data_IF_529982613135
#
_entry.id   IF_529982613135
#
_cell.length_a   1.000
_cell.length_b   1.000
_cell.length_c   1.000
_cell.angle_alpha   90.00
_cell.angle_beta   90.00
_cell.angle_gamma   90.00
#
_symmetry.space_group_name_H-M   'P 1'
#
loop_
_entity.id
_entity.type
_entity.pdbx_description
1 polymer ?
#
# COMPACT_ATOMS: atom_id res chain seq x y z
N UNK A 1 16.28 8.80 -11.22
CA UNK A 1 15.02 8.96 -11.73
C UNK A 1 14.09 7.62 -11.42
N UNK A 2 13.16 8.22 -10.22
CA UNK A 2 12.21 7.47 -9.66
C UNK A 2 11.04 6.89 -10.95
N UNK A 3 10.76 5.81 -11.23
CA UNK A 3 9.17 5.90 -11.78
C UNK A 3 8.15 5.35 -10.92
N UNK A 4 6.88 5.64 -11.11
CA UNK A 4 6.17 5.52 -10.61
C UNK A 4 5.35 4.59 -11.23
N UNK A 5 4.78 3.67 -10.43
CA UNK A 5 4.12 3.05 -10.90
C UNK A 5 2.64 3.28 -11.19
N UNK A 6 1.90 4.40 -12.07
CA UNK A 6 0.72 4.52 -12.21
C UNK A 6 -0.09 3.48 -12.54
N UNK A 7 -0.88 3.03 -11.60
CA UNK A 7 -1.90 1.82 -11.93
C UNK A 7 -2.97 0.75 -11.11
N UNK A 8 -1.80 1.01 -9.45
CA UNK A 8 -2.54 0.11 -8.55
C UNK A 8 -4.34 0.83 -8.36
N UNK A 9 -5.26 0.46 -8.55
CA UNK A 9 -6.47 0.60 -8.06
C UNK A 9 -6.45 0.29 -6.84
N UNK A 10 -6.91 0.55 -5.42
CA UNK A 10 -7.72 0.38 -4.32
C UNK A 10 -8.95 0.31 -4.62
N UNK A 11 -8.99 -0.97 -4.85
CA UNK A 11 -10.60 -1.41 -5.11
C UNK A 11 -11.17 -2.02 -3.91
N UNK A 12 -12.31 -2.01 -3.09
CA UNK A 12 -13.31 -2.57 -2.02
C UNK A 12 -13.85 -3.06 -3.27
N UNK A 13 -14.31 -4.81 -2.74
CA UNK A 13 -15.21 -5.19 -3.18
C UNK A 13 -16.74 -5.11 -3.65
N UNK A 14 -17.10 -5.27 -4.89
CA UNK A 14 -18.49 -5.52 -5.37
C UNK A 14 -18.34 -5.94 -7.21
N UNK A 15 -19.09 -6.89 -7.37
CA UNK A 15 -18.69 -7.70 -8.22
C UNK A 15 -19.95 -7.30 -9.30
N UNK A 16 -19.43 -7.51 -11.01
CA UNK A 16 -20.34 -8.00 -11.71
C UNK A 16 -19.59 -7.67 -13.38
N UNK A 17 -19.75 -9.44 -13.85
CA UNK A 17 -19.32 -9.60 -15.02
C UNK A 17 -19.19 -8.20 -16.71
N UNK A 18 -18.54 -8.38 -17.39
CA UNK A 18 -18.70 -9.12 -19.11
C UNK A 18 -17.43 -8.40 -19.76
N UNK A 19 -17.22 -9.27 -20.86
CA UNK A 19 -16.02 -9.00 -21.99
C UNK A 19 -15.38 -7.88 -22.74
N UNK A 20 -14.00 -8.22 -22.72
CA UNK A 20 -13.55 -7.30 -23.95
C UNK A 20 -11.65 -7.84 -23.87
N UNK A 21 -11.13 -8.36 -24.70
CA UNK A 21 -9.77 -8.12 -24.67
C UNK A 21 -9.14 -6.91 -24.97
N UNK A 22 -8.22 -7.20 -24.80
CA UNK A 22 -7.10 -5.56 -24.37
C UNK A 22 -7.35 -4.38 -23.06
N UNK A 23 -7.92 -5.17 -21.90
CA UNK A 23 -7.81 -4.37 -20.58
C UNK A 23 -7.21 -4.77 -19.64
N UNK A 24 -5.89 -5.92 -19.82
CA UNK A 24 -5.52 -6.91 -18.81
C UNK A 24 -3.80 -6.05 -18.39
N UNK A 25 -3.85 -5.42 -18.61
CA UNK A 25 -3.13 -4.25 -18.06
C UNK A 25 -3.26 -3.13 -16.52
N UNK A 26 -4.38 -3.27 -15.59
CA UNK A 26 -5.15 -2.08 -15.17
C UNK A 26 -5.43 -2.83 -13.63
N UNK A 27 -5.24 -4.48 -13.77
CA UNK A 27 -5.34 -5.18 -12.01
C UNK A 27 -4.20 -5.36 -11.61
N UNK A 28 -3.45 -4.46 -11.27
CA UNK A 28 -2.89 -4.51 -10.00
C UNK A 28 -3.51 -4.08 -8.65
N UNK A 29 -3.64 -5.33 -7.99
CA UNK A 29 -4.50 -5.45 -6.67
C UNK A 29 -3.29 -5.56 -5.35
N UNK A 30 -3.98 -4.74 -4.48
CA UNK A 30 -3.16 -4.37 -3.12
C UNK A 30 -3.97 -5.33 -2.16
N UNK A 31 -3.49 -5.96 -1.56
CA UNK A 31 -3.83 -6.51 0.11
C UNK A 31 -3.37 -5.83 1.38
N UNK A 32 -3.97 -4.89 1.78
CA UNK A 32 -3.88 -4.14 3.17
C UNK A 32 -5.02 -4.33 3.79
N UNK A 33 -4.48 -4.54 5.34
CA UNK A 33 -5.74 -5.06 6.26
C UNK A 33 -5.42 -3.39 7.24
N UNK A 34 -6.05 -2.59 7.41
CA UNK A 34 -6.05 -1.67 8.68
C UNK A 34 -6.74 -2.00 10.47
N UNK A 35 -6.37 -1.47 11.16
CA UNK A 35 -7.13 -2.01 12.49
C UNK A 35 -6.69 -0.82 13.44
N UNK A 36 -7.28 0.02 14.27
CA UNK A 36 -7.20 0.83 14.70
C UNK A 36 -7.99 0.00 16.43
N UNK A 37 -7.04 0.17 17.30
CA UNK A 37 -6.49 -0.04 18.66
C UNK A 37 -6.60 1.05 19.42
N UNK A 38 -7.64 1.57 20.19
CA UNK A 38 -8.20 2.90 20.93
C UNK A 38 -8.15 1.76 22.68
N UNK A 39 -7.16 1.79 23.61
CA UNK A 39 -7.15 2.00 24.47
C UNK A 39 -7.28 3.23 25.57
N UNK A 40 -7.61 3.49 26.78
CA UNK A 40 -7.49 4.33 27.89
C UNK A 40 -6.31 5.38 27.69
N UNK A 41 -5.17 4.70 27.71
CA UNK A 41 -3.92 4.80 27.74
C UNK A 41 -3.37 5.25 26.29
N UNK A 42 -3.32 4.55 25.54
CA UNK A 42 -2.41 4.74 24.63
C UNK A 42 -3.72 3.58 22.92
N UNK A 43 -3.66 4.76 21.92
CA UNK A 43 -4.37 4.30 20.89
C UNK A 43 -3.12 4.05 19.75
N UNK A 44 -3.38 2.95 19.20
CA UNK A 44 -2.70 2.26 17.91
C UNK A 44 -3.43 1.93 16.74
N UNK A 45 -2.54 2.32 15.74
CA UNK A 45 -3.10 2.17 14.47
C UNK A 45 -1.68 0.55 14.01
N UNK A 46 -3.01 -0.45 13.89
CA UNK A 46 -2.04 -1.63 12.89
C UNK A 46 -2.28 -1.55 11.62
N UNK A 47 -1.58 -1.69 10.39
CA UNK A 47 -1.82 -1.71 9.18
C UNK A 47 -0.47 -2.93 8.97
N UNK A 48 -1.54 -3.86 8.32
CA UNK A 48 -0.97 -5.02 7.74
C UNK A 48 -0.73 -5.32 6.31
N UNK A 49 0.34 -5.23 5.56
CA UNK A 49 1.03 -5.66 4.30
C UNK A 49 1.11 -6.48 4.12
N UNK A 50 0.36 -7.43 3.12
CA UNK A 50 0.45 -8.51 2.68
C UNK A 50 0.85 -8.46 1.24
N UNK A 51 0.17 -8.73 0.13
CA UNK A 51 0.55 -8.84 -0.98
C UNK A 51 0.36 -7.81 -1.99
N UNK A 52 0.76 -8.26 -3.08
CA UNK A 52 0.31 -7.31 -4.30
C UNK A 52 0.34 -8.13 -5.27
N UNK A 53 -0.71 -8.15 -6.43
CA UNK A 53 -0.92 -9.11 -7.42
C UNK A 53 -1.11 -8.41 -9.50
N UNK A 54 -0.34 -8.72 -9.92
CA UNK A 54 -0.30 -8.56 -11.50
C UNK A 54 0.39 -7.04 -11.73
N UNK A 55 1.39 -7.04 -10.62
CA UNK A 55 2.10 -5.62 -10.46
C UNK A 55 2.85 -6.19 -12.03
N UNK A 56 2.65 -4.32 -12.91
CA UNK A 56 2.86 -3.91 -14.13
C UNK A 56 4.63 -4.18 -14.91
N UNK A 57 4.98 -4.91 -15.43
CA UNK A 57 6.36 -5.38 -16.14
C UNK A 57 6.89 -3.76 -16.26
N UNK A 58 7.90 -4.08 -16.28
CA UNK A 58 9.31 -2.55 -17.03
C UNK A 58 8.60 -2.95 -18.50
N UNK A 59 9.31 -1.73 -19.14
CA UNK A 59 9.40 -1.65 -20.51
C UNK A 59 10.37 -2.74 -21.60
N UNK A 60 11.12 -3.58 -20.42
CA UNK A 60 12.07 -4.67 -21.15
C UNK A 60 11.65 -6.04 -20.45
N UNK A 61 10.01 -5.86 -20.19
CA UNK A 61 9.30 -7.24 -19.68
C UNK A 61 9.77 -7.75 -18.62
N UNK A 62 10.69 -7.12 -17.93
CA UNK A 62 10.76 -8.09 -16.59
C UNK A 62 9.70 -7.28 -15.97
N UNK A 63 9.69 -7.89 -14.33
CA UNK A 63 9.14 -7.59 -13.05
C UNK A 63 10.08 -6.36 -12.37
N UNK A 64 9.30 -5.50 -11.50
CA UNK A 64 10.16 -4.16 -11.14
C UNK A 64 10.56 -4.81 -9.68
N UNK A 65 11.33 -4.59 -9.11
CA UNK A 65 11.91 -4.14 -7.65
C UNK A 65 11.02 -3.48 -6.79
N UNK A 66 9.92 -3.97 -6.07
CA UNK A 66 8.78 -3.93 -5.08
C UNK A 66 9.01 -3.53 -3.84
N UNK A 67 8.47 -2.00 -3.33
CA UNK A 67 8.14 -2.18 -1.76
C UNK A 67 7.20 -1.04 -1.45
N UNK A 68 6.47 -1.47 -0.34
CA UNK A 68 5.44 -0.26 0.32
C UNK A 68 5.90 0.70 0.92
N UNK A 69 5.49 2.14 0.33
CA UNK A 69 5.47 3.14 2.05
C UNK A 69 4.43 3.49 2.64
N UNK A 70 4.34 3.64 3.74
CA UNK A 70 3.02 3.94 4.12
C UNK A 70 3.22 4.82 5.18
N UNK A 71 1.74 6.18 4.80
CA UNK A 71 1.93 7.60 5.68
C UNK A 71 0.71 7.50 6.33
N UNK A 72 0.85 8.09 7.40
CA UNK A 72 -0.08 8.29 8.21
C UNK A 72 0.03 10.12 7.84
N UNK A 73 -1.41 10.71 7.64
CA UNK A 73 -1.69 12.40 7.45
C UNK A 73 -3.24 12.42 8.32
N UNK A 74 -2.61 13.60 9.22
CA UNK A 74 -1.53 14.41 9.00
C UNK A 74 -0.43 14.01 9.82
N UNK A 75 1.06 14.27 8.75
CA UNK A 75 2.15 13.85 10.08
C UNK A 75 3.07 15.16 9.82
N UNK A 76 2.97 15.87 10.79
CA UNK A 76 3.95 17.56 9.79
C UNK A 76 5.25 17.20 10.64
N UNK A 77 5.55 16.28 11.27
CA UNK A 77 6.64 16.01 11.84
C UNK A 77 7.27 15.03 10.63
N UNK A 78 6.77 14.17 9.87
CA UNK A 78 7.66 12.89 8.99
C UNK A 78 7.62 11.98 9.86
N UNK A 79 7.57 11.27 11.17
CA UNK A 79 7.37 10.63 11.72
C UNK A 79 7.13 9.32 11.48
N UNK A 80 5.86 9.25 11.02
CA UNK A 80 4.94 8.14 11.08
C UNK A 80 5.06 7.36 9.79
N UNK A 81 6.23 7.81 8.58
CA UNK A 81 6.73 7.04 7.47
C UNK A 81 7.30 6.07 7.95
N UNK A 82 6.33 4.65 6.96
CA UNK A 82 7.61 3.34 7.47
C UNK A 82 7.55 2.83 6.07
N UNK A 83 8.77 1.67 6.01
CA UNK A 83 8.63 1.30 4.55
C UNK A 83 8.92 -0.11 4.82
N UNK A 84 8.47 -0.88 3.95
CA UNK A 84 8.80 -2.52 4.04
C UNK A 84 10.15 -2.97 2.97
N UNK A 85 10.85 -3.84 3.28
CA UNK A 85 11.63 -4.11 3.02
C UNK A 85 11.38 -4.60 1.29
N UNK A 86 12.59 -4.77 0.64
CA UNK A 86 12.61 -4.59 -1.26
C UNK A 86 11.73 -5.95 -1.93
N UNK A 87 11.11 -6.62 -2.55
CA UNK A 87 11.01 -7.77 -2.99
C UNK A 87 11.61 -7.21 -4.35
N UNK A 88 12.21 -8.49 -4.73
CA UNK A 88 13.25 -7.93 -6.29
C UNK A 88 12.32 -8.95 -7.45
N UNK A 89 11.70 -8.29 -8.54
CA UNK A 89 12.01 -8.88 -9.51
C UNK A 89 10.47 -9.97 -9.57
N UNK A 90 9.34 -9.49 -9.23
CA UNK A 90 8.09 -9.83 -8.30
C UNK A 90 6.87 -9.52 -9.12
N UNK A 91 5.90 -9.93 -10.06
CA UNK A 91 5.03 -9.47 -10.02
C UNK A 91 3.81 -9.60 -9.35
N UNK A 92 3.87 -10.27 -8.26
CA UNK A 92 3.19 -10.71 -7.01
C UNK A 92 3.99 -10.88 -5.69
N UNK A 93 4.19 -9.46 -5.26
CA UNK A 93 5.34 -9.25 -4.25
C UNK A 93 4.89 -9.87 -2.80
N UNK A 94 5.36 -10.86 -1.98
CA UNK A 94 4.92 -10.35 -0.99
C UNK A 94 5.67 -9.78 0.14
N UNK A 95 4.97 -9.00 0.78
CA UNK A 95 5.62 -8.43 1.97
C UNK A 95 5.06 -9.28 3.67
N UNK A 96 3.91 -9.44 3.49
CA UNK A 96 3.39 -9.73 5.17
C UNK A 96 3.99 -9.39 6.26
N UNK A 97 4.00 -7.77 6.00
CA UNK A 97 4.76 -6.99 7.59
C UNK A 97 3.57 -6.12 8.14
N UNK A 98 3.61 -6.34 9.01
CA UNK A 98 2.32 -5.45 10.09
C UNK A 98 3.66 -4.41 10.61
N UNK A 99 2.76 -3.25 10.26
CA UNK A 99 3.35 -2.19 10.63
C UNK A 99 2.55 -1.74 11.89
N UNK A 100 3.30 -0.99 12.89
CA UNK A 100 2.46 -0.71 14.29
C UNK A 100 2.78 1.01 14.15
N UNK A 101 1.60 2.06 14.53
CA UNK A 101 2.28 3.43 15.11
C UNK A 101 1.49 4.12 16.37
N UNK A 102 1.90 4.40 16.84
CA UNK A 102 1.08 5.14 18.14
C UNK A 102 0.50 6.41 17.35
N UNK A 103 -1.07 6.61 17.86
CA UNK A 103 -1.54 7.47 17.36
C UNK A 103 -1.87 8.27 18.60
N UNK A 104 -1.98 9.59 18.73
CA UNK A 104 -2.34 10.13 19.56
C UNK A 104 -4.01 11.33 19.49
N UNK A 105 -4.94 10.11 19.87
CA UNK A 105 -6.31 10.72 19.29
C UNK A 105 -6.60 12.43 20.01
N UNK A 106 -5.97 12.77 21.05
CA UNK A 106 -6.35 14.15 21.87
C UNK A 106 -5.68 15.27 20.64
N UNK A 107 -4.67 14.83 20.06
CA UNK A 107 -4.02 15.76 18.73
C UNK A 107 -4.96 15.56 17.37
N UNK A 108 -5.44 15.15 16.79
CA UNK A 108 -6.09 14.85 15.77
C UNK A 108 -7.78 14.86 15.63
N UNK A 109 -8.22 16.21 15.81
CA UNK A 109 -9.50 16.15 16.04
C UNK A 109 -10.21 16.00 14.18
N UNK A 110 -9.17 15.28 13.01
CA UNK A 110 -9.30 14.97 11.92
C UNK A 110 -9.18 14.04 10.98
N UNK A 111 -10.11 12.93 10.61
CA UNK A 111 -9.78 11.78 9.99
C UNK A 111 -8.25 11.43 9.41
N UNK A 112 -7.85 10.54 10.24
CA UNK A 112 -6.35 10.02 9.64
C UNK A 112 -6.63 9.24 8.28
N UNK A 113 -5.73 10.04 7.24
CA UNK A 113 -5.20 9.28 6.12
C UNK A 113 -4.35 8.31 6.33
N UNK A 114 -4.66 7.20 5.74
CA UNK A 114 -3.27 6.50 5.33
C UNK A 114 -3.13 6.19 3.99
N UNK A 115 -2.20 5.96 3.48
CA UNK A 115 -1.54 6.21 1.50
C UNK A 115 -0.32 5.25 1.27
N UNK A 116 -0.78 4.32 1.06
CA UNK A 116 -0.36 3.23 0.65
C UNK A 116 0.43 3.61 -0.76
N UNK A 117 1.94 3.80 -0.54
CA UNK A 117 2.05 3.96 -2.08
C UNK A 117 3.05 2.34 -1.96
N UNK A 118 3.03 2.45 -3.31
CA UNK A 118 3.99 0.37 -4.51
C UNK A 118 4.65 1.81 -4.98
N UNK A 119 6.29 1.67 -4.63
CA UNK A 119 7.30 2.21 -5.33
C UNK A 119 8.17 0.79 -5.95
N UNK A 120 8.16 0.34 -7.70
CA UNK A 120 9.15 0.04 -8.01
C UNK A 120 10.15 0.62 -8.53
N UNK A 121 11.33 0.22 -8.43
CA UNK A 121 12.62 0.71 -9.16
C UNK A 121 12.78 0.26 -10.02
N UNK A 122 13.24 0.99 -10.67
CA UNK A 122 13.83 0.51 -12.29
C UNK A 122 15.14 1.00 -11.95
#
# INVERSE_FOLDING_TARGET
MFAFAHGCNTSSITDTEEMQADAHRNQCEVYLKIQFNDNKHQSQLSIFIGHVKHLGLLSTGQAPDAYVKTYIRPDPQNLTKRKTQVVKTSQNPTFNREVLVSVVVFKYSKPLNVIPYISALL
#
